data_IF_179177613646
#
_entry.id   IF_179177613646
#
_cell.length_a   1.000
_cell.length_b   1.000
_cell.length_c   1.000
_cell.angle_alpha   90.00
_cell.angle_beta   90.00
_cell.angle_gamma   90.00
#
_symmetry.space_group_name_H-M   'P 1'
#
loop_
_entity.id
_entity.type
_entity.pdbx_description
1 polymer ?
#
# COMPACT_ATOMS: atom_id res chain seq x y z
N UNK A 1 15.69 2.09 0.92
CA UNK A 1 15.08 1.64 -0.49
C UNK A 1 13.85 2.67 -0.60
N UNK A 2 14.35 3.44 -1.56
CA UNK A 2 13.89 4.43 -2.34
C UNK A 2 12.17 4.17 -2.67
N UNK A 3 11.46 5.51 -2.83
CA UNK A 3 9.72 5.28 -3.21
C UNK A 3 9.82 4.76 -4.73
N UNK A 4 10.92 5.02 -5.24
CA UNK A 4 10.79 5.01 -6.84
C UNK A 4 11.34 3.39 -6.97
N UNK A 5 11.63 2.88 -5.81
CA UNK A 5 12.41 1.64 -5.95
C UNK A 5 11.15 0.63 -5.99
N UNK A 6 10.61 0.82 -4.91
CA UNK A 6 9.36 0.39 -4.47
C UNK A 6 8.19 0.40 -5.34
N UNK A 7 7.56 1.66 -6.34
CA UNK A 7 6.92 1.20 -6.91
C UNK A 7 7.50 0.72 -8.18
N UNK A 8 8.09 0.71 -8.78
CA UNK A 8 9.21 -0.29 -9.63
C UNK A 8 8.81 -1.98 -9.56
N UNK A 9 8.93 -2.15 -8.11
CA UNK A 9 8.92 -3.19 -7.28
C UNK A 9 7.31 -3.60 -7.10
N UNK A 10 6.58 -2.80 -6.98
CA UNK A 10 5.26 -2.68 -7.01
C UNK A 10 3.97 -3.18 -8.04
N UNK A 11 4.88 -2.83 -9.50
CA UNK A 11 4.50 -2.80 -10.49
C UNK A 11 5.16 -4.31 -10.93
N UNK A 12 5.57 -4.39 -10.64
CA UNK A 12 6.60 -5.71 -11.56
C UNK A 12 5.72 -7.11 -10.51
N UNK A 13 4.96 -6.70 -9.42
CA UNK A 13 4.96 -7.45 -8.87
C UNK A 13 3.35 -8.03 -8.96
N UNK A 14 2.40 -6.82 -9.39
CA UNK A 14 1.36 -6.92 -9.84
C UNK A 14 0.48 -6.47 -8.66
N UNK A 15 1.10 -5.89 -7.78
CA UNK A 15 0.82 -5.35 -6.47
C UNK A 15 -0.48 -4.39 -6.15
N UNK A 16 -1.71 -4.89 -7.07
CA UNK A 16 -3.06 -3.92 -6.91
C UNK A 16 -4.06 -4.89 -7.26
N UNK A 17 -5.28 -4.47 -6.52
CA UNK A 17 -6.61 -5.55 -6.21
C UNK A 17 -7.04 -5.15 -8.32
N UNK A 18 -7.75 -6.56 -8.74
CA UNK A 18 -8.38 -6.04 -9.85
C UNK A 18 -9.76 -5.24 -9.98
N UNK A 19 -10.10 -4.12 -11.20
CA UNK A 19 -10.82 -3.58 -10.49
C UNK A 19 -11.23 -2.72 -9.52
N UNK A 20 -10.19 -2.62 -8.42
CA UNK A 20 -9.80 -1.47 -6.97
C UNK A 20 -8.93 -0.63 -7.15
N UNK A 21 -9.28 0.91 -6.66
CA UNK A 21 -8.43 1.23 -6.61
C UNK A 21 -8.17 1.53 -4.83
N UNK A 22 -7.04 1.68 -4.84
CA UNK A 22 -6.06 1.74 -2.87
C UNK A 22 -5.00 2.72 -3.32
N UNK A 23 -5.12 3.58 -2.28
CA UNK A 23 -4.12 4.87 -2.04
C UNK A 23 -3.44 4.37 -0.76
N UNK A 24 -2.32 4.44 -0.65
CA UNK A 24 -1.22 4.35 0.45
C UNK A 24 -0.66 5.63 0.95
N UNK A 25 -1.37 6.48 1.78
CA UNK A 25 -0.98 7.65 2.38
C UNK A 25 0.09 7.83 3.56
N UNK A 26 1.46 8.01 2.88
CA UNK A 26 2.24 8.11 3.83
C UNK A 26 2.32 9.64 4.96
N UNK A 27 1.55 10.65 4.14
CA UNK A 27 1.83 12.08 4.94
C UNK A 27 2.72 12.90 4.47
N UNK A 28 2.63 14.29 4.73
CA UNK A 28 3.76 15.01 4.33
C UNK A 28 4.45 15.24 3.17
N UNK A 29 5.60 15.29 3.17
CA UNK A 29 6.66 15.45 1.99
C UNK A 29 6.54 13.76 1.11
N UNK A 30 6.50 12.19 2.12
CA UNK A 30 6.57 11.33 1.11
C UNK A 30 5.60 11.08 0.43
N UNK A 31 4.14 11.81 -0.10
CA UNK A 31 3.34 11.36 -0.56
C UNK A 31 2.43 10.67 -0.58
N UNK A 32 2.14 9.92 -1.64
CA UNK A 32 1.32 8.79 -1.85
C UNK A 32 1.44 7.79 -3.01
N UNK A 33 1.47 6.19 -2.78
CA UNK A 33 1.28 5.56 -3.61
C UNK A 33 -0.30 5.09 -3.91
N UNK A 34 -0.36 4.96 -5.28
CA UNK A 34 -1.97 5.07 -6.05
C UNK A 34 -1.44 3.39 -6.50
N UNK A 35 -2.49 2.60 -5.71
CA UNK A 35 -2.75 1.17 -6.80
C UNK A 35 -3.97 1.02 -7.64
N UNK A 36 -3.69 1.12 -8.43
CA UNK A 36 -4.98 1.29 -9.58
C UNK A 36 -5.48 -0.12 -10.50
N UNK A 37 -6.05 -0.96 -9.61
CA UNK A 37 -6.17 -2.06 -10.37
C UNK A 37 -7.29 -2.30 -11.28
N UNK A 38 -7.92 -1.31 -12.12
CA UNK A 38 -8.84 -0.74 -12.79
C UNK A 38 -8.11 -0.47 -14.01
N UNK A 39 -6.80 0.04 -14.05
CA UNK A 39 -5.77 0.07 -15.23
C UNK A 39 -4.69 -0.72 -15.07
N UNK A 40 -4.42 -1.39 -14.15
CA UNK A 40 -2.83 -2.10 -13.84
C UNK A 40 -1.73 -1.31 -13.38
N UNK A 41 -1.67 -0.51 -12.85
CA UNK A 41 -1.11 0.47 -12.41
C UNK A 41 -0.72 0.79 -11.42
N UNK A 42 0.58 0.74 -11.22
CA UNK A 42 1.31 1.38 -9.78
C UNK A 42 1.95 2.70 -9.73
N UNK A 43 1.40 3.93 -8.99
CA UNK A 43 1.97 5.43 -9.63
C UNK A 43 2.33 6.04 -8.24
N UNK A 44 2.42 7.61 -8.10
CA UNK A 44 2.47 8.29 -7.05
C UNK A 44 1.47 9.40 -7.23
N UNK A 45 0.39 8.93 -8.18
CA UNK A 45 -0.79 10.17 -8.72
C UNK A 45 -1.74 10.04 -7.25
N UNK A 46 -1.96 11.46 -6.81
CA UNK A 46 -2.99 11.67 -5.32
C UNK A 46 -4.21 11.75 -5.96
N UNK A 47 -5.07 10.69 -6.44
CA UNK A 47 -5.94 10.85 -6.86
C UNK A 47 -7.02 9.66 -6.09
N UNK A 48 -8.69 10.50 -6.05
CA UNK A 48 -9.77 9.41 -5.20
C UNK A 48 -9.50 7.68 -5.08
N UNK A 49 -9.50 7.23 -4.05
CA UNK A 49 -9.18 5.75 -4.35
C UNK A 49 -10.63 5.10 -3.34
N UNK A 50 -11.03 3.74 -3.63
CA UNK A 50 -11.72 3.49 -2.77
C UNK A 50 -11.41 2.97 -1.17
N UNK A 51 -10.61 2.81 -1.38
CA UNK A 51 -9.77 2.38 -0.06
C UNK A 51 -8.55 3.43 -0.02
N UNK A 52 -8.29 4.12 1.06
CA UNK A 52 -7.10 5.16 1.14
C UNK A 52 -6.43 4.30 2.89
N UNK A 53 -4.95 3.76 3.09
CA UNK A 53 -4.27 3.19 4.17
C UNK A 53 -3.31 4.74 4.27
N UNK A 54 -3.42 5.05 5.91
CA UNK A 54 -2.62 5.61 6.20
C UNK A 54 -1.56 4.90 6.69
N UNK A 55 -0.30 4.90 6.92
CA UNK A 55 0.57 4.27 7.39
C UNK A 55 2.11 5.19 7.03
N UNK A 56 2.90 5.89 8.22
CA UNK A 56 4.65 6.25 7.65
C UNK A 56 5.42 5.35 6.73
N UNK A 57 5.97 6.30 5.99
CA UNK A 57 7.00 5.28 5.39
C UNK A 57 7.98 4.01 5.58
N UNK A 58 8.49 4.75 7.15
CA UNK A 58 9.40 3.62 7.72
C UNK A 58 8.14 2.66 8.34
N UNK A 59 6.93 2.48 8.79
CA UNK A 59 5.95 1.29 8.81
C UNK A 59 5.90 0.53 7.55
N UNK A 60 5.69 1.45 6.29
CA UNK A 60 5.79 0.31 5.55
C UNK A 60 6.61 0.01 4.96
N UNK A 61 7.58 0.66 4.89
CA UNK A 61 8.85 -0.25 3.94
C UNK A 61 9.16 -1.87 5.52
N UNK A 62 8.89 -1.35 6.57
CA UNK A 62 8.90 -2.73 7.54
C UNK A 62 7.88 -3.73 7.21
N UNK A 63 6.64 -2.85 6.68
CA UNK A 63 5.29 -4.26 6.12
C UNK A 63 6.14 -5.02 4.69
N UNK A 64 6.52 -4.38 4.03
CA UNK A 64 7.14 -4.55 2.68
C UNK A 64 8.45 -5.20 3.58
N UNK A 65 8.96 -5.50 3.92
CA UNK A 65 10.23 -6.42 4.05
C UNK A 65 9.83 -7.69 4.81
N UNK A 66 8.49 -7.68 5.52
CA UNK A 66 7.96 -8.58 6.26
C UNK A 66 8.34 -8.53 7.83
N UNK A 67 8.89 -7.66 8.43
CA UNK A 67 9.69 -7.43 10.18
C UNK A 67 8.22 -6.93 10.28
N UNK A 68 7.48 -6.17 9.85
CA UNK A 68 6.15 -5.47 10.38
C UNK A 68 4.66 -6.35 9.67
N UNK A 69 4.18 -7.22 10.41
CA UNK A 69 2.34 -7.81 10.35
C UNK A 69 2.15 -6.08 10.18
N UNK A 70 0.87 -6.65 9.10
CA UNK A 70 -0.29 -5.84 8.75
C UNK A 70 -1.59 -5.39 9.40
N UNK A 71 -1.35 -6.38 10.44
CA UNK A 71 -2.53 -6.85 11.24
C UNK A 71 -2.08 -6.36 12.50
N UNK A 72 -1.17 -6.51 13.09
CA UNK A 72 -0.21 -5.76 14.10
C UNK A 72 -0.33 -4.42 13.94
N UNK A 73 0.64 -3.79 12.72
CA UNK A 73 0.00 -2.37 12.66
C UNK A 73 -1.17 -1.58 12.92
N UNK A 74 -2.27 -2.34 12.18
CA UNK A 74 -3.31 -1.73 12.22
C UNK A 74 -3.99 -1.56 13.47
N UNK A 75 -3.79 -2.63 14.40
CA UNK A 75 -4.34 -3.02 15.75
C UNK A 75 -3.66 -1.67 16.92
N UNK A 76 -2.46 -1.47 16.54
CA UNK A 76 -1.11 -1.03 16.93
C UNK A 76 -1.31 0.51 17.19
N UNK A 77 -2.37 0.91 15.78
CA UNK A 77 -2.69 2.09 15.43
C UNK A 77 -1.50 3.18 14.56
N UNK A 78 -0.60 1.80 13.88
CA UNK A 78 0.70 2.46 12.97
C UNK A 78 -0.22 2.64 11.56
N UNK A 79 -1.48 1.84 11.34
CA UNK A 79 -1.50 1.81 9.87
C UNK A 79 -3.43 2.21 10.84
N UNK A 80 -3.68 2.91 9.78
CA UNK A 80 -4.97 3.54 9.63
C UNK A 80 -6.27 3.21 8.49
N UNK A 81 -7.09 2.74 8.11
CA UNK A 81 -7.66 2.63 7.05
C UNK A 81 -8.99 3.07 6.87
N UNK A 82 -8.89 3.39 5.64
CA UNK A 82 -10.09 4.79 5.32
C UNK A 82 -11.02 4.01 3.85
N UNK A 83 -11.96 4.35 4.15
CA UNK A 83 -13.11 3.49 2.93
C UNK A 83 -13.36 2.10 3.15
N UNK A 84 -13.26 1.39 2.11
CA UNK A 84 -13.36 -0.46 1.90
C UNK A 84 -12.36 -0.82 2.85
N UNK A 85 -12.84 -1.58 3.87
CA UNK A 85 -11.92 -2.52 4.73
C UNK A 85 -11.43 -3.80 4.39
N UNK A 86 -12.33 -4.04 3.08
CA UNK A 86 -12.25 -5.37 3.05
C UNK A 86 -11.00 -5.54 1.89
N UNK A 87 -10.91 -4.25 0.89
CA UNK A 87 -9.64 -4.04 0.28
C UNK A 87 -8.38 -4.30 0.71
N UNK A 88 -8.61 -3.21 2.44
CA UNK A 88 -7.14 -3.46 3.37
C UNK A 88 -6.98 -4.70 3.79
N UNK A 89 -7.78 -5.78 3.64
CA UNK A 89 -7.60 -6.99 4.47
C UNK A 89 -6.75 -7.59 3.09
N UNK A 90 -7.47 -7.72 2.24
CA UNK A 90 -6.57 -7.91 1.14
C UNK A 90 -5.43 -7.70 0.33
N UNK A 91 -4.79 -6.61 1.06
CA UNK A 91 -3.33 -6.05 0.86
C UNK A 91 -2.42 -6.91 1.25
N UNK A 92 -2.87 -7.47 2.48
CA UNK A 92 -2.24 -8.47 2.77
C UNK A 92 -1.62 -9.55 2.25
N UNK A 93 -2.24 -10.08 1.12
CA UNK A 93 -1.54 -10.91 0.04
C UNK A 93 -1.00 -10.45 -0.84
N UNK A 94 -1.01 -9.20 -0.85
CA UNK A 94 0.13 -8.36 -1.92
C UNK A 94 1.07 -8.18 -1.69
N UNK A 95 1.19 -7.72 0.01
CA UNK A 95 2.61 -7.28 0.24
C UNK A 95 3.47 -8.52 0.36
N UNK A 96 2.79 -10.05 1.00
CA UNK A 96 3.42 -11.03 0.78
C UNK A 96 3.86 -11.40 -0.88
N UNK A 97 3.76 -10.91 -1.88
CA UNK A 97 4.22 -11.19 -2.92
C UNK A 97 5.25 -9.95 -3.08
N UNK A 98 5.34 -8.93 -2.51
CA UNK A 98 6.69 -7.79 -2.69
C UNK A 98 7.48 -8.20 -1.86
N UNK A 99 7.85 -9.45 -0.72
CA UNK A 99 8.50 -10.30 -0.02
C UNK A 99 9.12 -11.22 -0.51
N UNK A 100 8.54 -12.06 -1.24
CA UNK A 100 8.64 -13.10 -1.92
C UNK A 100 9.51 -13.25 -3.29
#
# INVERSE_FOLDING_TARGET
>A
MTKSELLAKMQDAGAWLPGKTVKIDFGGDDGVILMDGSNSLVSDADNAADTTIKVSWDDFQAMAAGTLDGMTAFMTGKLKVEGDMSNAMQLQGIFAKLRG
#
